data_IF_905754786585
#
_entry.id   IF_905754786585
#
_cell.length_a   1.000
_cell.length_b   1.000
_cell.length_c   1.000
_cell.angle_alpha   90.00
_cell.angle_beta   90.00
_cell.angle_gamma   90.00
#
_symmetry.space_group_name_H-M   'P 1'
#
loop_
_entity.id
_entity.type
_entity.pdbx_description
1 polymer ?
#
# COMPACT_ATOMS: atom_id res chain seq x y z
N UNK A 1 11.80 -47.78 58.19
CA UNK A 1 13.00 -48.37 57.72
C UNK A 1 12.67 -49.11 55.97
N UNK A 2 11.64 -49.62 55.67
CA UNK A 2 11.29 -50.23 54.45
C UNK A 2 11.46 -49.37 53.50
N UNK A 3 10.09 -48.16 53.95
CA UNK A 3 9.53 -47.24 52.87
C UNK A 3 11.11 -46.13 52.38
N UNK A 4 12.05 -46.31 53.22
CA UNK A 4 13.17 -45.88 53.00
C UNK A 4 13.98 -46.67 52.02
N UNK A 5 14.01 -47.37 51.77
CA UNK A 5 14.72 -48.47 50.81
C UNK A 5 14.29 -48.63 49.36
N UNK A 6 12.83 -48.70 49.93
CA UNK A 6 11.99 -48.81 48.46
C UNK A 6 11.62 -47.08 47.87
N UNK A 7 12.01 -46.54 48.39
CA UNK A 7 12.22 -45.05 47.90
C UNK A 7 13.61 -44.75 47.34
N UNK A 8 15.12 -45.01 48.08
CA UNK A 8 16.09 -45.47 47.27
C UNK A 8 16.38 -46.03 46.56
N UNK A 9 15.18 -47.38 45.96
CA UNK A 9 15.65 -48.24 45.09
C UNK A 9 14.95 -47.63 43.65
N UNK A 10 13.57 -47.08 44.00
CA UNK A 10 12.45 -46.42 42.78
C UNK A 10 13.62 -44.88 42.26
N UNK A 11 14.35 -44.61 42.98
CA UNK A 11 15.39 -43.41 42.98
C UNK A 11 16.49 -44.09 41.83
N UNK A 12 17.15 -45.11 42.83
CA UNK A 12 18.23 -45.83 41.78
C UNK A 12 17.92 -46.39 40.50
N UNK A 13 16.02 -46.79 40.30
CA UNK A 13 15.89 -47.17 39.19
C UNK A 13 15.95 -46.28 37.85
N UNK A 14 15.41 -44.84 38.24
CA UNK A 14 15.06 -43.94 37.53
C UNK A 14 16.13 -43.22 37.38
N UNK A 15 17.38 -43.14 38.11
CA UNK A 15 19.15 -42.70 37.60
C UNK A 15 19.42 -43.49 36.84
N UNK A 16 18.89 -44.85 37.01
CA UNK A 16 19.81 -45.92 36.16
C UNK A 16 18.77 -46.00 34.79
N UNK A 17 17.39 -45.58 34.44
CA UNK A 17 17.04 -45.50 33.34
C UNK A 17 17.54 -44.31 32.52
N UNK A 18 17.09 -42.91 33.38
CA UNK A 18 17.84 -41.72 32.57
C UNK A 18 18.96 -42.22 32.31
N UNK A 19 20.13 -42.75 32.74
CA UNK A 19 21.74 -43.09 32.44
C UNK A 19 21.77 -44.09 31.24
N UNK A 20 20.98 -44.78 30.92
CA UNK A 20 20.82 -45.66 29.74
C UNK A 20 19.91 -45.05 28.51
N UNK A 21 19.15 -43.85 28.90
CA UNK A 21 18.77 -42.83 27.86
C UNK A 21 19.51 -42.09 27.51
N UNK A 22 20.46 -41.08 28.64
CA UNK A 22 21.67 -40.56 28.01
C UNK A 22 22.69 -40.95 27.33
N UNK A 23 22.84 -42.25 27.19
CA UNK A 23 24.05 -43.43 26.47
C UNK A 23 23.48 -43.32 24.88
N UNK A 24 22.21 -42.87 25.20
CA UNK A 24 22.23 -42.93 23.19
C UNK A 24 21.78 -41.01 22.91
N UNK A 25 21.77 -40.45 23.92
CA UNK A 25 21.81 -39.56 23.59
C UNK A 25 22.95 -38.49 23.30
N UNK A 26 23.09 -38.56 22.06
CA UNK A 26 23.88 -37.54 21.41
C UNK A 26 23.49 -36.38 20.47
N UNK A 27 23.54 -35.17 20.59
CA UNK A 27 22.93 -34.02 19.83
C UNK A 27 23.76 -34.03 18.39
N UNK A 28 22.96 -34.62 17.51
CA UNK A 28 23.40 -34.70 16.29
C UNK A 28 23.58 -33.62 15.59
N UNK A 29 25.22 -33.39 15.00
CA UNK A 29 25.54 -32.26 14.29
C UNK A 29 24.44 -32.21 13.01
N UNK A 30 23.65 -31.76 13.35
CA UNK A 30 22.62 -31.58 11.91
C UNK A 30 23.54 -30.34 10.56
N UNK A 31 24.08 -30.87 9.69
CA UNK A 31 24.35 -30.32 8.79
C UNK A 31 23.77 -30.53 6.96
N UNK A 32 23.64 -29.61 6.30
CA UNK A 32 23.34 -29.69 5.44
C UNK A 32 24.32 -29.40 4.22
N UNK A 33 24.64 -30.91 3.66
CA UNK A 33 25.42 -30.82 2.36
C UNK A 33 25.14 -30.61 0.98
N UNK A 34 23.92 -30.47 1.11
CA UNK A 34 22.90 -30.08 -0.23
C UNK A 34 24.09 -29.37 -1.23
N UNK A 35 24.11 -29.53 -2.09
CA UNK A 35 25.05 -28.39 -3.60
C UNK A 35 24.17 -28.10 -4.64
N UNK A 36 24.28 -26.68 -4.25
CA UNK A 36 23.08 -26.06 -5.53
C UNK A 36 24.33 -25.81 -6.64
N UNK A 37 24.30 -25.51 -7.83
CA UNK A 37 24.54 -25.52 -8.59
C UNK A 37 23.76 -24.13 -9.21
N UNK A 38 24.42 -23.19 -9.32
CA UNK A 38 24.04 -21.68 -10.02
C UNK A 38 23.25 -21.92 -10.97
N UNK A 39 22.51 -21.55 -11.97
CA UNK A 39 22.09 -21.68 -13.30
C UNK A 39 22.66 -20.23 -13.64
N UNK A 40 22.86 -19.55 -12.83
CA UNK A 40 23.55 -18.28 -13.66
C UNK A 40 24.87 -18.48 -14.41
N UNK A 41 25.46 -19.63 -14.46
CA UNK A 41 26.52 -19.58 -14.66
C UNK A 41 27.01 -20.26 -16.26
N UNK A 42 25.57 -21.24 -16.98
CA UNK A 42 25.65 -21.54 -18.29
C UNK A 42 24.14 -21.10 -18.57
N UNK A 43 23.74 -19.93 -18.82
CA UNK A 43 23.29 -19.75 -20.19
C UNK A 43 23.20 -18.57 -20.65
N UNK A 44 23.74 -17.65 -21.97
CA UNK A 44 23.13 -16.73 -22.57
C UNK A 44 21.72 -16.72 -23.28
N UNK A 45 21.15 -16.50 -22.16
CA UNK A 45 19.53 -16.30 -21.73
C UNK A 45 19.21 -15.59 -20.71
N UNK A 46 19.91 -15.40 -19.56
CA UNK A 46 20.12 -14.76 -18.04
C UNK A 46 19.99 -13.38 -18.56
N UNK A 47 20.21 -12.34 -19.53
CA UNK A 47 20.69 -10.84 -19.34
C UNK A 47 19.71 -10.25 -18.95
N UNK A 48 18.29 -10.46 -18.22
CA UNK A 48 17.38 -9.76 -17.80
C UNK A 48 17.23 -10.09 -16.15
N UNK A 49 17.52 -11.17 -15.88
CA UNK A 49 17.58 -11.38 -14.53
C UNK A 49 18.76 -10.96 -13.62
N UNK A 50 19.85 -11.30 -14.48
CA UNK A 50 20.96 -10.19 -14.14
C UNK A 50 20.96 -8.65 -13.89
N UNK A 51 20.00 -8.28 -14.72
CA UNK A 51 19.86 -6.97 -15.44
C UNK A 51 18.94 -6.16 -13.78
N UNK A 52 18.06 -6.75 -13.63
CA UNK A 52 17.08 -6.44 -12.36
C UNK A 52 17.67 -6.17 -11.30
N UNK A 53 18.48 -7.76 -10.79
CA UNK A 53 19.38 -7.60 -9.82
C UNK A 53 20.47 -6.59 -9.35
N UNK A 54 20.56 -6.27 -11.03
CA UNK A 54 22.18 -5.05 -10.74
C UNK A 54 21.11 -3.69 -10.98
N UNK A 55 19.51 -3.60 -11.20
CA UNK A 55 19.18 -2.60 -10.94
C UNK A 55 18.81 -1.97 -9.37
N UNK A 56 18.79 -3.15 -9.24
CA UNK A 56 17.93 -3.26 -7.43
C UNK A 56 19.71 -2.99 -7.16
N UNK A 57 20.91 -3.56 -7.00
CA UNK A 57 21.39 -3.07 -6.74
C UNK A 57 22.20 -1.45 -6.81
N UNK A 58 21.79 -0.84 -7.79
CA UNK A 58 22.44 0.25 -8.37
C UNK A 58 21.21 0.96 -7.55
N UNK A 59 20.29 0.92 -7.23
CA UNK A 59 18.64 1.57 -6.88
C UNK A 59 19.20 1.46 -5.26
N UNK A 60 19.63 0.31 -4.63
CA UNK A 60 20.27 0.10 -3.33
C UNK A 60 21.08 1.38 -2.83
N UNK A 61 21.87 1.35 -3.67
CA UNK A 61 23.32 2.21 -3.99
C UNK A 61 23.02 3.49 -3.88
N UNK A 62 22.39 4.03 -5.07
CA UNK A 62 21.70 5.45 -5.37
C UNK A 62 20.64 6.01 -3.85
N UNK A 63 19.60 4.98 -3.70
CA UNK A 63 19.33 5.34 -2.20
C UNK A 63 20.02 5.67 -1.14
N UNK A 64 21.20 5.07 -1.14
CA UNK A 64 22.20 4.65 0.09
C UNK A 64 22.75 6.65 -0.11
N UNK A 65 23.44 6.68 -1.80
CA UNK A 65 23.80 7.83 -1.56
C UNK A 65 22.80 9.08 -1.65
N UNK A 66 21.36 8.77 -2.02
CA UNK A 66 20.49 10.01 -1.62
C UNK A 66 20.61 10.02 -0.20
N UNK A 67 20.34 9.37 0.35
CA UNK A 67 19.95 9.62 2.03
C UNK A 67 20.73 9.93 2.95
N UNK A 68 22.34 9.54 2.24
CA UNK A 68 23.47 10.04 2.67
C UNK A 68 23.57 12.12 2.22
N UNK A 69 23.09 12.24 1.08
CA UNK A 69 23.24 13.44 0.60
C UNK A 69 22.29 14.35 1.57
N UNK A 70 20.54 14.00 1.60
CA UNK A 70 19.60 14.29 2.58
C UNK A 70 20.43 14.39 3.82
N UNK A 71 21.16 13.46 4.45
CA UNK A 71 21.57 13.80 5.82
C UNK A 71 22.77 14.82 5.72
N UNK A 72 24.04 15.07 4.69
CA UNK A 72 24.30 16.10 4.61
C UNK A 72 23.74 17.54 4.15
N UNK A 73 22.82 17.57 3.54
CA UNK A 73 22.22 18.62 3.74
C UNK A 73 21.20 19.11 4.75
N UNK A 74 20.63 17.96 5.56
CA UNK A 74 20.09 18.52 7.02
C UNK A 74 21.35 18.74 7.90
N UNK A 75 22.83 18.71 7.67
CA UNK A 75 23.63 19.06 8.73
C UNK A 75 23.85 20.01 8.27
N UNK A 76 24.61 20.38 7.15
CA UNK A 76 24.73 22.16 6.10
C UNK A 76 24.13 22.54 6.97
N UNK A 77 22.81 22.94 6.79
CA UNK A 77 21.95 23.84 7.15
C UNK A 77 21.98 23.84 9.02
N UNK A 78 22.05 23.17 9.55
CA UNK A 78 22.61 23.07 11.10
C UNK A 78 23.83 23.84 11.70
N UNK A 79 25.06 24.09 10.63
CA UNK A 79 26.18 23.94 10.79
C UNK A 79 26.65 25.83 10.83
N UNK A 80 27.75 26.39 11.48
CA UNK A 80 27.82 27.09 11.50
C UNK A 80 29.41 26.90 10.59
N UNK A 81 29.59 27.46 9.50
CA UNK A 81 30.43 26.98 8.20
C UNK A 81 31.69 27.56 8.49
N UNK A 82 32.36 27.90 9.90
CA UNK A 82 34.18 27.80 10.04
C UNK A 82 34.84 26.83 10.97
N UNK A 83 33.92 25.75 11.43
CA UNK A 83 34.88 24.82 11.78
C UNK A 83 34.35 23.39 11.28
N UNK A 84 35.50 22.56 11.12
CA UNK A 84 35.47 21.36 10.59
C UNK A 84 35.59 20.57 9.58
N UNK A 85 36.47 19.49 9.56
CA UNK A 85 36.75 19.06 7.46
C UNK A 85 35.95 17.73 7.51
N UNK A 86 34.89 18.02 6.69
CA UNK A 86 33.87 16.84 6.04
C UNK A 86 34.89 16.26 5.10
N UNK A 87 35.54 16.71 3.86
CA UNK A 87 36.60 16.52 2.68
C UNK A 87 36.50 15.04 2.35
N UNK A 88 37.47 14.67 3.95
CA UNK A 88 37.98 13.32 3.95
C UNK A 88 36.91 12.34 3.88
N UNK A 89 35.87 12.29 4.04
CA UNK A 89 34.94 10.72 4.13
C UNK A 89 33.86 10.87 3.06
N UNK A 90 34.25 11.97 1.98
CA UNK A 90 33.82 12.20 0.37
C UNK A 90 34.03 11.35 -0.06
N UNK A 91 35.74 11.58 -0.52
CA UNK A 91 36.94 10.94 -0.58
C UNK A 91 37.16 9.42 -0.87
N UNK A 92 36.42 8.71 0.06
CA UNK A 92 36.53 7.41 0.34
C UNK A 92 35.01 6.63 -0.61
N UNK A 93 34.48 7.33 -0.64
CA UNK A 93 32.91 6.86 -0.82
C UNK A 93 32.65 6.86 -2.47
N UNK A 94 33.92 7.99 -2.90
CA UNK A 94 33.48 8.62 -4.35
C UNK A 94 34.23 7.33 -5.26
N UNK A 95 35.10 6.66 -4.39
CA UNK A 95 36.04 5.59 -5.01
C UNK A 95 35.39 4.29 -5.23
N UNK A 96 34.08 4.32 -4.49
CA UNK A 96 33.06 2.61 -4.90
C UNK A 96 32.31 3.19 -5.64
N UNK A 97 31.75 4.34 -6.24
CA UNK A 97 31.14 4.50 -7.38
C UNK A 97 32.07 4.63 -8.54
N UNK A 98 33.32 4.98 -8.65
CA UNK A 98 34.41 5.18 -9.65
C UNK A 98 34.57 3.83 -10.06
N UNK A 99 34.74 2.98 -9.20
CA UNK A 99 34.69 1.72 -9.39
C UNK A 99 34.02 0.14 -9.93
N UNK A 100 32.26 0.94 -9.65
CA UNK A 100 30.98 0.19 -10.13
C UNK A 100 31.14 1.16 -11.67
N UNK A 101 31.07 2.28 -11.74
CA UNK A 101 31.26 3.25 -12.98
C UNK A 101 32.25 2.13 -14.09
N UNK A 102 33.31 1.96 -13.47
CA UNK A 102 34.33 1.32 -14.52
C UNK A 102 34.07 -0.04 -14.67
N UNK A 103 33.52 -1.23 -13.73
CA UNK A 103 32.91 -2.37 -14.24
C UNK A 103 31.80 -2.09 -15.38
N UNK A 104 30.38 -1.48 -15.07
CA UNK A 104 29.54 -1.40 -15.84
C UNK A 104 30.11 -0.51 -17.44
N UNK A 105 31.35 0.00 -17.40
CA UNK A 105 32.58 0.67 -18.83
C UNK A 105 32.56 -0.68 -19.42
N UNK A 106 33.40 -1.78 -18.84
CA UNK A 106 33.68 -2.56 -19.16
C UNK A 106 32.46 -3.90 -20.18
N UNK A 107 31.67 -3.56 -19.15
CA UNK A 107 30.24 -4.66 -19.24
C UNK A 107 29.51 -3.99 -20.65
N UNK A 108 29.26 -2.73 -20.90
CA UNK A 108 28.59 -2.06 -21.65
C UNK A 108 29.29 -2.25 -22.99
N UNK A 109 31.04 -1.77 -22.72
CA UNK A 109 31.81 -1.87 -23.79
C UNK A 109 31.74 -3.79 -24.52
N UNK A 110 31.55 -4.53 -23.56
CA UNK A 110 31.53 -5.96 -24.48
C UNK A 110 30.22 -5.70 -25.22
N UNK A 111 29.53 -5.60 -24.66
CA UNK A 111 28.20 -5.46 -25.25
C UNK A 111 28.04 -4.43 -26.71
N UNK A 112 28.32 -3.77 -26.51
CA UNK A 112 28.28 -2.64 -27.99
C UNK A 112 29.59 -3.39 -28.68
N UNK A 113 30.48 -4.26 -28.32
CA UNK A 113 31.43 -4.93 -29.42
C UNK A 113 30.98 -5.54 -30.28
N UNK A 114 29.79 -6.37 -29.16
CA UNK A 114 28.70 -7.58 -30.61
C UNK A 114 27.64 -7.00 -30.65
N UNK A 115 27.71 -5.83 -30.78
CA UNK A 115 26.65 -4.77 -32.14
C UNK A 115 27.25 -3.80 -33.13
N UNK A 116 28.41 -3.94 -33.33
CA UNK A 116 29.10 -2.67 -33.71
C UNK A 116 30.38 -3.41 -34.56
N UNK A 117 30.08 -4.30 -35.69
CA UNK A 117 30.86 -4.17 -37.04
C UNK A 117 30.75 -3.30 -38.00
N UNK A 118 31.24 -2.37 -37.08
CA UNK A 118 31.68 -1.29 -38.63
C UNK A 118 33.02 0.04 -37.40
N UNK A 119 33.73 0.18 -37.70
CA UNK A 119 35.02 1.00 -37.79
C UNK A 119 34.70 2.33 -37.98
N UNK A 120 34.42 3.09 -36.51
CA UNK A 120 35.34 4.78 -36.63
C UNK A 120 35.10 5.45 -34.97
N UNK A 121 36.01 5.15 -34.09
CA UNK A 121 36.01 5.95 -33.24
C UNK A 121 37.17 6.17 -32.47
N UNK A 122 38.31 6.46 -33.03
CA UNK A 122 39.69 5.83 -31.74
C UNK A 122 39.81 7.74 -31.22
N UNK A 123 39.01 8.21 -30.50
CA UNK A 123 39.44 9.49 -29.92
C UNK A 123 38.77 9.66 -28.82
N UNK A 124 37.88 8.56 -28.35
CA UNK A 124 37.18 8.63 -26.45
C UNK A 124 38.29 8.15 -25.49
N UNK A 125 39.68 8.31 -26.16
CA UNK A 125 40.35 7.73 -24.90
C UNK A 125 41.66 8.75 -24.26
N UNK A 126 41.73 9.84 -24.58
CA UNK A 126 42.55 10.96 -24.34
C UNK A 126 41.91 11.98 -23.11
N UNK A 127 40.02 12.15 -23.66
CA UNK A 127 39.17 12.93 -22.99
C UNK A 127 39.29 13.02 -21.46
N UNK A 128 39.35 11.12 -21.09
CA UNK A 128 39.23 11.31 -19.62
C UNK A 128 40.32 11.11 -18.90
N UNK A 129 40.72 11.47 -19.13
CA UNK A 129 42.40 12.01 -17.86
C UNK A 129 42.36 13.04 -17.40
N UNK A 130 41.80 14.00 -17.89
CA UNK A 130 42.13 15.98 -17.86
C UNK A 130 41.24 16.15 -16.47
N UNK A 131 40.00 15.29 -16.04
CA UNK A 131 38.60 16.21 -15.32
C UNK A 131 38.48 16.11 -13.60
N UNK A 132 40.25 15.65 -13.24
CA UNK A 132 39.95 15.78 -11.69
C UNK A 132 40.35 16.90 -10.89
N UNK A 133 39.58 18.02 -11.34
CA UNK A 133 40.37 19.10 -10.72
C UNK A 133 39.43 20.52 -10.37
N UNK A 134 37.40 20.30 -10.83
CA UNK A 134 37.02 21.29 -9.71
C UNK A 134 35.64 20.39 -9.68
N UNK A 135 34.89 20.97 -8.51
CA UNK A 135 33.45 20.46 -8.03
C UNK A 135 32.54 20.64 -9.32
N UNK A 136 32.39 21.61 -10.05
CA UNK A 136 31.33 21.68 -11.09
C UNK A 136 31.48 20.49 -11.84
N UNK A 137 32.23 19.62 -12.36
CA UNK A 137 32.63 18.90 -12.94
C UNK A 137 31.62 17.32 -12.64
N UNK A 138 31.61 17.45 -10.96
CA UNK A 138 31.25 16.40 -10.31
C UNK A 138 29.59 15.94 -10.33
N UNK A 139 29.38 17.55 -9.72
CA UNK A 139 27.84 17.33 -10.17
C UNK A 139 27.22 17.30 -11.66
N UNK A 140 28.10 17.42 -12.81
CA UNK A 140 27.96 17.07 -14.24
C UNK A 140 27.72 15.65 -14.32
N UNK A 141 28.80 15.02 -13.65
CA UNK A 141 29.20 13.58 -13.93
C UNK A 141 27.78 12.83 -13.07
N UNK A 142 27.47 13.76 -11.75
CA UNK A 142 26.18 12.51 -11.07
C UNK A 142 24.94 12.93 -11.89
N UNK A 143 24.92 14.12 -12.50
CA UNK A 143 23.78 14.36 -13.42
C UNK A 143 23.98 13.47 -14.68
N UNK A 144 24.67 12.55 -15.52
CA UNK A 144 25.17 12.07 -16.71
C UNK A 144 24.92 11.00 -16.46
N UNK A 145 25.03 10.39 -15.08
CA UNK A 145 25.34 9.25 -14.64
C UNK A 145 23.79 9.03 -13.96
N UNK A 146 23.49 9.70 -13.81
CA UNK A 146 21.30 9.69 -13.27
C UNK A 146 20.87 9.67 -14.76
N UNK A 147 21.16 10.42 -15.89
CA UNK A 147 20.84 10.11 -17.18
C UNK A 147 20.59 9.20 -17.55
N UNK A 148 22.55 8.70 -17.76
CA UNK A 148 22.83 7.21 -18.11
C UNK A 148 21.40 5.84 -17.84
N UNK A 149 21.78 6.13 -16.43
CA UNK A 149 20.68 5.27 -15.34
C UNK A 149 19.11 5.65 -15.82
N UNK A 150 18.52 6.51 -15.92
CA UNK A 150 17.18 6.89 -16.30
C UNK A 150 17.19 5.96 -17.93
N UNK A 151 18.34 6.14 -18.57
CA UNK A 151 18.29 5.53 -20.08
C UNK A 151 18.16 4.46 -19.92
N UNK A 152 19.41 3.51 -19.25
CA UNK A 152 18.99 2.06 -18.85
C UNK A 152 17.73 1.45 -18.51
N UNK A 153 17.46 1.75 -17.52
CA UNK A 153 16.35 1.66 -17.21
C UNK A 153 15.18 1.98 -18.13
N UNK A 154 15.33 3.15 -18.69
CA UNK A 154 13.88 3.02 -20.44
C UNK A 154 14.25 2.06 -21.22
N UNK A 155 15.85 1.48 -21.34
CA UNK A 155 15.51 0.70 -22.21
C UNK A 155 14.89 -0.89 -21.92
N UNK A 156 15.19 -1.19 -20.40
CA UNK A 156 15.03 -2.27 -20.03
C UNK A 156 13.07 -2.56 -19.90
N UNK A 157 12.81 -1.10 -19.69
CA UNK A 157 11.63 -1.32 -19.79
C UNK A 157 10.50 -1.41 -21.08
N UNK A 158 11.43 -0.89 -22.07
CA UNK A 158 11.08 -1.58 -23.46
C UNK A 158 11.17 -2.47 -24.00
N UNK A 159 12.65 -3.06 -23.71
CA UNK A 159 12.40 -4.86 -23.77
C UNK A 159 11.34 -5.23 -23.00
N UNK A 160 11.20 -5.09 -22.34
CA UNK A 160 9.68 -5.68 -21.30
C UNK A 160 8.46 -5.94 -21.86
N UNK A 161 8.21 -4.61 -22.84
CA UNK A 161 7.12 -4.22 -23.60
C UNK A 161 7.38 -4.94 -24.48
N UNK A 162 8.47 -5.04 -25.31
CA UNK A 162 8.49 -5.92 -26.91
C UNK A 162 7.81 -7.26 -26.55
N UNK A 163 8.53 -7.57 -25.24
CA UNK A 163 8.41 -8.62 -24.97
C UNK A 163 6.62 -9.03 -24.31
N UNK A 164 5.79 -8.26 -24.11
CA UNK A 164 4.59 -8.33 -23.81
C UNK A 164 3.85 -8.04 -25.08
N UNK A 165 4.11 -7.18 -25.96
CA UNK A 165 3.24 -6.47 -27.35
C UNK A 165 3.46 -7.68 -28.32
N UNK A 166 4.39 -8.27 -27.93
CA UNK A 166 5.00 -9.52 -29.16
C UNK A 166 4.15 -10.56 -29.57
N UNK A 167 3.03 -11.17 -30.78
CA UNK A 167 2.46 -12.26 -30.78
C UNK A 167 3.13 -13.64 -30.38
N UNK A 168 4.30 -13.33 -31.09
CA UNK A 168 4.94 -14.80 -31.09
C UNK A 168 5.30 -15.33 -29.53
N UNK A 169 5.62 -14.06 -28.46
CA UNK A 169 5.59 -14.22 -27.46
C UNK A 169 5.31 -15.49 -26.46
N UNK A 170 6.48 -16.55 -26.29
CA UNK A 170 5.63 -17.28 -24.93
C UNK A 170 4.95 -16.65 -23.63
N UNK A 171 4.17 -17.28 -23.72
CA UNK A 171 3.08 -16.81 -22.13
C UNK A 171 4.59 -16.48 -20.80
N UNK A 172 5.38 -17.72 -20.77
CA UNK A 172 6.19 -17.54 -19.90
C UNK A 172 7.08 -16.22 -19.49
N UNK A 173 7.55 -15.64 -21.06
CA UNK A 173 7.99 -14.33 -21.53
C UNK A 173 7.27 -13.46 -20.66
N UNK A 174 6.10 -13.45 -21.44
CA UNK A 174 5.19 -12.23 -20.62
C UNK A 174 5.16 -11.93 -19.70
N UNK A 175 4.89 -13.42 -18.68
CA UNK A 175 4.86 -13.46 -17.22
C UNK A 175 5.88 -12.97 -16.65
N UNK A 176 7.00 -13.26 -16.88
CA UNK A 176 8.44 -12.84 -16.43
C UNK A 176 8.60 -11.08 -16.40
N UNK A 177 8.13 -10.52 -17.56
CA UNK A 177 8.03 -8.91 -18.07
C UNK A 177 7.14 -8.60 -17.34
N UNK A 178 6.21 -8.87 -16.91
CA UNK A 178 4.93 -8.27 -15.55
C UNK A 178 5.34 -8.67 -14.88
N UNK A 179 6.06 -9.36 -14.34
CA UNK A 179 6.93 -9.35 -13.15
C UNK A 179 8.04 -8.19 -12.78
N UNK A 180 8.61 -8.57 -13.41
CA UNK A 180 9.69 -7.38 -13.92
C UNK A 180 9.18 -5.84 -14.23
N UNK A 181 8.12 -5.67 -14.27
CA UNK A 181 7.57 -4.35 -14.64
C UNK A 181 7.36 -3.86 -12.74
N UNK A 182 6.50 -4.94 -12.61
CA UNK A 182 5.79 -4.71 -11.21
C UNK A 182 7.08 -4.47 -9.84
N UNK A 183 7.79 -5.57 -9.93
CA UNK A 183 9.48 -4.78 -8.87
C UNK A 183 9.89 -3.83 -9.41
N UNK A 184 9.84 -3.17 -10.48
CA UNK A 184 10.45 -2.35 -10.81
C UNK A 184 9.40 -0.67 -10.83
N UNK A 185 8.41 -1.10 -10.13
CA UNK A 185 7.20 -0.11 -10.50
C UNK A 185 7.11 0.56 -8.54
N UNK A 186 7.19 -0.94 -8.33
CA UNK A 186 7.71 -0.97 -6.20
C UNK A 186 9.01 0.01 -5.94
N UNK A 187 10.23 0.25 -6.67
CA UNK A 187 10.95 1.16 -6.43
C UNK A 187 10.98 2.55 -6.35
N UNK A 188 9.53 3.10 -6.87
CA UNK A 188 9.00 4.46 -6.60
C UNK A 188 8.62 5.12 -7.66
N UNK A 189 7.84 5.96 -7.38
CA UNK A 189 6.40 6.66 -8.36
C UNK A 189 7.70 7.10 -9.54
N UNK A 190 8.38 7.35 -9.62
CA UNK A 190 9.13 7.94 -11.03
C UNK A 190 9.33 7.13 -11.79
N UNK A 191 9.56 5.44 -11.55
CA UNK A 191 9.58 4.67 -12.42
C UNK A 191 8.42 4.30 -12.93
N UNK A 192 7.13 4.32 -11.96
CA UNK A 192 5.83 4.40 -12.77
C UNK A 192 5.58 5.18 -14.03
N UNK A 193 6.07 6.52 -13.40
CA UNK A 193 5.77 7.59 -14.47
C UNK A 193 6.76 6.99 -15.64
N UNK A 194 7.75 6.96 -15.93
CA UNK A 194 8.51 6.34 -16.91
C UNK A 194 7.95 5.11 -17.61
N UNK A 195 7.24 4.18 -17.07
CA UNK A 195 6.73 2.90 -17.24
C UNK A 195 5.28 3.27 -18.48
N UNK A 196 4.58 4.40 -17.71
CA UNK A 196 3.42 4.85 -18.14
C UNK A 196 4.15 5.46 -19.79
N UNK A 197 5.05 6.41 -19.65
CA UNK A 197 5.17 7.22 -20.91
C UNK A 197 5.61 6.19 -21.84
N UNK A 198 6.53 5.51 -21.37
CA UNK A 198 6.69 4.15 -22.93
C UNK A 198 6.01 3.50 -22.83
N UNK A 199 3.98 3.46 -22.69
CA UNK A 199 3.45 2.55 -23.12
C UNK A 199 2.89 1.36 -22.26
N UNK A 200 3.52 1.11 -21.14
CA UNK A 200 3.36 0.28 -20.11
C UNK A 200 2.46 -0.27 -19.78
N UNK A 201 1.12 0.95 -19.83
CA UNK A 201 -0.13 1.01 -18.88
C UNK A 201 -1.23 0.22 -20.32
N UNK A 202 -1.07 0.68 -21.54
CA UNK A 202 -1.54 -0.07 -22.78
C UNK A 202 -1.27 -1.75 -22.67
N UNK A 203 0.44 -1.62 -22.59
CA UNK A 203 0.75 -3.14 -23.11
C UNK A 203 0.19 -4.23 -21.59
N UNK A 204 0.10 -3.41 -20.43
CA UNK A 204 -0.65 -4.40 -19.28
C UNK A 204 -2.08 -4.16 -19.49
N UNK A 205 -2.79 -3.62 -20.25
CA UNK A 205 -4.31 -3.52 -20.09
C UNK A 205 -4.21 -4.36 -21.38
N UNK A 206 -3.44 -4.58 -22.72
CA UNK A 206 -3.22 -5.32 -23.90
C UNK A 206 -3.77 -6.98 -23.11
N UNK A 207 -2.74 -7.30 -21.95
CA UNK A 207 -2.40 -8.77 -21.51
C UNK A 207 -3.94 -9.10 -20.74
N UNK A 208 -4.73 -7.69 -20.47
CA UNK A 208 -6.27 -8.21 -19.45
C UNK A 208 -6.93 -8.87 -20.48
N UNK A 209 -7.21 -8.02 -21.70
CA UNK A 209 -8.00 -8.42 -22.80
C UNK A 209 -7.40 -9.35 -23.42
N UNK A 210 -6.28 -9.64 -24.03
CA UNK A 210 -6.31 -11.16 -24.57
C UNK A 210 -6.46 -12.18 -24.00
N UNK A 211 -7.25 -13.08 -24.91
CA UNK A 211 -7.88 -14.55 -24.21
C UNK A 211 -6.58 -15.36 -24.49
N UNK A 212 -5.47 -15.21 -24.82
CA UNK A 212 -3.74 -15.97 -24.77
C UNK A 212 -3.28 -15.57 -23.74
N UNK A 213 -3.58 -14.61 -22.85
CA UNK A 213 -3.28 -14.10 -21.78
C UNK A 213 -4.28 -14.23 -20.31
N UNK A 214 -4.75 -14.93 -20.59
CA UNK A 214 -6.43 -14.96 -19.39
C UNK A 214 -5.85 -15.56 -18.03
N UNK A 215 -4.83 -16.41 -17.68
CA UNK A 215 -3.77 -16.66 -16.88
C UNK A 215 -2.83 -15.82 -16.49
N UNK A 216 -2.63 -14.59 -17.09
CA UNK A 216 -1.43 -13.59 -16.58
C UNK A 216 -2.43 -12.43 -16.07
N UNK A 217 -3.75 -12.51 -16.38
CA UNK A 217 -4.54 -11.27 -16.28
C UNK A 217 -4.34 -10.81 -14.60
N UNK A 218 -4.77 -12.01 -13.44
CA UNK A 218 -4.58 -11.42 -12.41
C UNK A 218 -2.69 -10.39 -12.09
N UNK A 219 -1.93 -11.06 -12.61
CA UNK A 219 -0.86 -10.86 -12.42
C UNK A 219 -0.58 -9.68 -12.96
N UNK A 220 -1.22 -9.13 -14.55
CA UNK A 220 -1.26 -7.92 -15.17
C UNK A 220 -1.93 -6.59 -13.92
N UNK A 221 -3.20 -7.01 -13.88
CA UNK A 221 -4.31 -5.85 -12.57
C UNK A 221 -2.90 -5.84 -11.54
N UNK A 222 -2.37 -6.54 -11.10
CA UNK A 222 -1.33 -6.49 -10.13
C UNK A 222 -0.53 -5.40 -10.17
N UNK A 223 0.27 -5.29 -11.44
CA UNK A 223 1.26 -4.50 -12.54
C UNK A 223 0.65 -3.31 -12.50
N UNK A 224 -0.53 -3.18 -13.02
CA UNK A 224 -1.38 -2.11 -13.42
C UNK A 224 -1.93 -1.09 -11.76
N UNK A 225 -2.27 -1.64 -10.98
CA UNK A 225 -2.52 -0.99 -9.48
C UNK A 225 -1.12 -0.71 -9.03
N UNK A 226 0.23 -1.71 -9.46
CA UNK A 226 1.02 -0.62 -8.89
C UNK A 226 1.84 0.75 -9.84
N UNK A 227 1.61 0.81 -11.72
CA UNK A 227 1.78 1.35 -12.16
C UNK A 227 0.98 2.99 -11.54
N UNK A 228 -0.71 2.39 -11.80
CA UNK A 228 -1.14 3.56 -11.25
C UNK A 228 -1.18 4.42 -9.84
N UNK A 229 0.10 4.12 -9.48
CA UNK A 229 0.47 5.40 -7.86
C UNK A 229 0.61 6.56 -8.17
N UNK A 230 1.02 6.93 -9.14
CA UNK A 230 1.09 8.41 -9.64
C UNK A 230 0.27 9.00 -10.81
N UNK A 231 -0.40 10.43 -10.63
CA UNK A 231 -1.15 10.85 -11.53
C UNK A 231 -0.88 10.83 -13.41
N UNK A 232 -0.09 10.77 -13.41
CA UNK A 232 0.43 10.13 -14.92
C UNK A 232 -0.05 8.53 -15.09
N UNK A 233 0.03 7.70 -14.58
CA UNK A 233 -0.34 6.88 -14.44
C UNK A 233 -1.71 6.62 -14.72
N UNK A 234 -2.21 7.05 -13.83
CA UNK A 234 -3.75 7.03 -13.60
C UNK A 234 -5.01 7.85 -14.85
N UNK A 235 -3.82 8.56 -15.39
CA UNK A 235 -4.13 9.52 -16.47
C UNK A 235 -4.16 8.49 -17.62
N UNK A 236 -2.66 7.90 -18.06
CA UNK A 236 -2.30 7.07 -18.67
C UNK A 236 -3.73 6.13 -19.43
N UNK A 237 -4.29 5.26 -18.15
CA UNK A 237 -4.95 4.19 -17.63
C UNK A 237 -6.43 4.91 -18.13
N UNK A 238 -7.26 5.98 -17.65
CA UNK A 238 -8.09 6.21 -18.10
C UNK A 238 -8.05 6.49 -19.97
N UNK A 239 -6.55 7.35 -20.30
CA UNK A 239 -7.11 7.35 -22.15
C UNK A 239 -7.09 6.18 -22.70
N UNK A 240 -6.50 5.33 -22.15
CA UNK A 240 -6.19 3.72 -22.71
C UNK A 240 -7.60 2.82 -22.45
N UNK A 241 -8.66 3.12 -21.99
CA UNK A 241 -9.89 2.40 -21.90
C UNK A 241 -9.85 1.84 -20.84
N UNK A 242 -8.59 1.97 -19.65
CA UNK A 242 -8.60 0.94 -18.75
C UNK A 242 -9.72 0.50 -18.12
N UNK A 243 -10.74 1.90 -17.61
CA UNK A 243 -12.02 2.08 -16.62
C UNK A 243 -13.54 0.73 -17.27
N UNK A 244 -13.44 0.81 -18.76
CA UNK A 244 -14.42 -0.15 -19.35
C UNK A 244 -13.73 -1.62 -19.27
N UNK A 245 -11.85 -2.12 -19.28
CA UNK A 245 -11.37 -3.06 -19.32
C UNK A 245 -12.06 -3.64 -17.58
N UNK A 246 -11.51 -2.76 -16.62
CA UNK A 246 -12.01 -2.91 -15.07
C UNK A 246 -13.63 -3.35 -14.86
N UNK A 247 -14.12 -2.33 -15.64
CA UNK A 247 -15.81 -2.54 -15.29
C UNK A 247 -16.20 -3.44 -15.97
N UNK A 248 -15.76 -4.24 -17.27
CA UNK A 248 -15.62 -5.40 -17.68
C UNK A 248 -15.77 -6.84 -16.41
N UNK A 249 -14.19 -6.89 -16.41
CA UNK A 249 -13.52 -7.67 -15.06
C UNK A 249 -14.25 -7.63 -14.04
N UNK A 250 -14.59 -6.92 -13.41
CA UNK A 250 -15.66 -6.66 -12.37
C UNK A 250 -16.93 -7.34 -12.15
N UNK A 251 -17.38 -6.79 -13.31
CA UNK A 251 -19.11 -6.97 -13.48
C UNK A 251 -19.40 -8.56 -14.31
N UNK A 252 -18.36 -9.17 -14.65
CA UNK A 252 -18.70 -10.23 -15.28
C UNK A 252 -18.67 -11.66 -14.77
N UNK A 253 -19.81 -11.95 -13.72
CA UNK A 253 -19.29 -13.34 -12.99
C UNK A 253 -19.11 -14.55 -13.19
N UNK A 254 -18.69 -14.64 -14.45
CA UNK A 254 -18.15 -15.60 -15.01
C UNK A 254 -16.30 -15.84 -14.94
N UNK A 255 -16.17 -14.44 -14.65
CA UNK A 255 -14.31 -14.35 -14.32
C UNK A 255 -14.62 -14.89 -12.70
N UNK A 256 -13.32 -15.51 -12.80
CA UNK A 256 -12.65 -16.21 -11.31
C UNK A 256 -12.48 -14.58 -10.05
N UNK A 257 -13.11 -15.00 -8.96
CA UNK A 257 -13.26 -14.19 -8.06
C UNK A 257 -11.81 -12.97 -7.98
N UNK A 258 -10.69 -14.26 -8.31
CA UNK A 258 -8.97 -13.84 -7.98
C UNK A 258 -8.94 -12.55 -8.79
N UNK A 259 -9.01 -12.58 -10.22
CA UNK A 259 -9.18 -11.81 -11.26
C UNK A 259 -9.76 -10.59 -10.68
N UNK A 260 -11.44 -10.61 -10.38
CA UNK A 260 -11.98 -9.53 -10.08
C UNK A 260 -11.20 -8.68 -8.83
N UNK A 261 -11.32 -9.70 -7.72
CA UNK A 261 -10.22 -8.61 -6.63
C UNK A 261 -8.97 -7.93 -7.23
N UNK A 262 -8.39 -8.67 -7.65
CA UNK A 262 -6.90 -7.62 -8.48
C UNK A 262 -7.51 -6.31 -9.31
N UNK A 263 -8.53 -6.75 -9.86
CA UNK A 263 -9.08 -5.79 -10.92
C UNK A 263 -9.87 -4.21 -9.56
N UNK A 264 -10.44 -5.22 -8.65
CA UNK A 264 -10.91 -4.02 -7.15
C UNK A 264 -10.05 -3.46 -7.07
N UNK A 265 -8.71 -3.76 -6.93
CA UNK A 265 -7.36 -3.47 -5.84
C UNK A 265 -7.17 -2.68 -7.14
N UNK A 266 -6.82 -2.46 -8.37
CA UNK A 266 -6.52 -1.67 -9.34
C UNK A 266 -7.80 -0.17 -9.24
N UNK A 267 -9.01 -0.49 -9.08
CA UNK A 267 -9.83 0.41 -9.02
C UNK A 267 -9.70 1.46 -7.85
N UNK A 268 -9.60 0.84 -6.41
CA UNK A 268 -9.02 1.36 -5.08
C UNK A 268 -7.74 2.25 -5.34
N UNK A 269 -6.70 1.89 -6.50
CA UNK A 269 -5.66 2.42 -6.33
C UNK A 269 -5.71 3.86 -7.29
N UNK A 270 -6.94 3.24 -8.53
CA UNK A 270 -6.88 4.68 -9.59
C UNK A 270 -7.81 5.71 -8.45
N UNK A 271 -8.70 5.56 -7.73
CA UNK A 271 -9.45 6.42 -6.63
C UNK A 271 -8.82 7.03 -5.68
N UNK A 272 -7.63 6.43 -5.71
CA UNK A 272 -7.02 6.77 -4.69
C UNK A 272 -6.67 8.36 -3.58
N UNK A 273 -7.37 9.44 -2.35
CA UNK A 273 -7.71 10.39 -3.01
C UNK A 273 -6.12 11.49 -2.73
N UNK A 274 -4.91 10.71 -2.56
CA UNK A 274 -3.85 11.11 -2.05
C UNK A 274 -3.07 10.82 -3.41
N UNK A 275 -3.52 10.72 -4.43
CA UNK A 275 -3.06 11.32 -5.75
C UNK A 275 -3.51 12.55 -6.02
N UNK A 276 -2.12 13.46 -6.29
CA UNK A 276 -2.72 14.62 -6.91
C UNK A 276 -3.41 14.86 -8.14
N UNK A 277 -3.91 16.02 -8.29
CA UNK A 277 -5.27 15.73 -9.42
C UNK A 277 -5.95 14.98 -9.82
N UNK A 278 -6.25 14.13 -8.95
CA UNK A 278 -7.35 12.97 -9.35
C UNK A 278 -8.52 13.14 -8.76
N UNK A 279 -9.24 14.15 -9.34
CA UNK A 279 -10.22 14.64 -8.84
C UNK A 279 -11.55 14.80 -10.19
N UNK A 280 -11.17 13.66 -11.11
CA UNK A 280 -12.68 13.14 -11.77
C UNK A 280 -12.19 11.95 -12.74
N UNK A 281 -12.53 10.71 -12.89
CA UNK A 281 -12.65 9.95 -13.61
C UNK A 281 -13.65 10.14 -14.81
N UNK A 282 -13.90 10.37 -15.76
CA UNK A 282 -15.01 11.00 -16.03
C UNK A 282 -15.45 9.60 -16.96
N UNK A 283 -14.93 8.95 -17.02
CA UNK A 283 -15.50 7.20 -17.97
C UNK A 283 -16.11 6.91 -16.63
N UNK A 284 -15.55 6.66 -15.55
CA UNK A 284 -15.68 5.76 -14.09
C UNK A 284 -17.89 5.88 -13.93
N UNK A 285 -18.11 7.14 -14.31
CA UNK A 285 -19.59 7.57 -14.34
C UNK A 285 -20.51 6.97 -14.71
N UNK A 286 -19.98 6.32 -15.98
CA UNK A 286 -21.09 5.59 -17.00
C UNK A 286 -21.03 4.05 -16.48
N UNK A 287 -20.26 3.88 -14.91
CA UNK A 287 -20.07 2.28 -14.80
C UNK A 287 -19.92 2.29 -13.32
N UNK A 288 -20.19 3.65 -12.66
CA UNK A 288 -21.02 3.04 -11.34
C UNK A 288 -21.23 2.20 -10.79
N UNK A 289 -22.89 2.49 -11.13
CA UNK A 289 -23.75 1.40 -11.12
C UNK A 289 -23.67 -0.52 -11.14
N UNK A 290 -22.80 -0.55 -11.99
CA UNK A 290 -22.43 -1.87 -12.63
C UNK A 290 -21.13 -2.25 -11.25
N UNK A 291 -20.34 -1.23 -11.13
CA UNK A 291 -19.37 -1.24 -10.61
C UNK A 291 -19.61 -1.65 -9.10
N UNK A 292 -20.45 -0.60 -8.28
CA UNK A 292 -20.95 -0.72 -6.91
C UNK A 292 -21.35 -2.35 -6.71
N UNK A 293 -22.53 -3.01 -7.80
CA UNK A 293 -23.19 -3.78 -7.69
C UNK A 293 -21.89 -5.15 -7.11
N UNK A 294 -20.98 -4.68 -8.46
CA UNK A 294 -20.20 -5.90 -8.30
C UNK A 294 -19.25 -6.47 -6.35
N UNK A 295 -18.38 -5.24 -6.83
CA UNK A 295 -17.87 -5.00 -5.35
C UNK A 295 -18.77 -5.23 -4.24
N UNK A 296 -19.86 -4.84 -4.47
CA UNK A 296 -20.78 -5.36 -3.13
C UNK A 296 -20.75 -7.27 -2.73
N UNK A 297 -21.08 -7.19 -4.02
CA UNK A 297 -21.23 -9.08 -3.96
C UNK A 297 -19.45 -9.99 -3.41
N UNK A 298 -18.61 -9.13 -3.65
CA UNK A 298 -17.35 -9.61 -3.69
C UNK A 298 -16.55 -9.34 -1.98
N UNK A 299 -15.72 -10.29 -1.98
CA UNK A 299 -14.90 -10.37 -0.10
C UNK A 299 -14.43 -9.52 -0.16
N UNK A 300 -14.43 -8.52 1.25
CA UNK A 300 -15.02 -7.32 2.03
C UNK A 300 -13.49 -6.73 1.94
N UNK A 301 -12.09 -7.28 1.98
CA UNK A 301 -11.22 -6.15 2.46
C UNK A 301 -10.42 -5.37 1.14
N UNK A 302 -10.39 -5.59 -0.11
CA UNK A 302 -10.18 -4.79 -1.05
C UNK A 302 -11.04 -4.08 -1.82
N UNK A 303 -12.33 -4.54 -1.93
CA UNK A 303 -13.51 -4.16 -2.29
C UNK A 303 -14.26 -2.79 -1.72
N UNK A 304 -13.79 -2.82 -0.27
CA UNK A 304 -14.21 -1.29 0.68
C UNK A 304 -13.26 -0.49 0.49
N UNK A 305 -12.39 -0.64 0.13
CA UNK A 305 -11.44 0.82 -0.08
C UNK A 305 -12.09 0.96 -1.69
N UNK A 306 -11.85 0.31 -2.36
CA UNK A 306 -12.58 1.37 -3.78
C UNK A 306 -13.67 1.77 -3.28
N UNK A 307 -14.73 1.34 -2.47
CA UNK A 307 -16.40 2.05 -2.39
C UNK A 307 -15.91 3.10 -1.70
N UNK A 308 -15.23 3.04 -0.80
CA UNK A 308 -15.35 3.81 0.10
C UNK A 308 -14.66 5.17 -0.66
N UNK A 309 -13.28 4.69 -1.29
CA UNK A 309 -13.42 6.05 -2.43
C UNK A 309 -14.57 6.68 -3.46
N UNK A 310 -14.19 5.37 -3.98
CA UNK A 310 -16.17 6.83 -5.28
C UNK A 310 -17.05 7.39 -3.69
N UNK A 311 -17.54 7.10 -3.03
CA UNK A 311 -18.25 7.91 -2.10
C UNK A 311 -17.92 9.12 -1.85
N UNK A 312 -16.31 9.37 -2.29
CA UNK A 312 -16.08 11.07 -2.06
C UNK A 312 -16.49 11.49 -3.42
N UNK A 313 -15.93 10.73 -4.76
CA UNK A 313 -15.61 11.12 -6.05
C UNK A 313 -16.97 11.42 -6.03
N UNK A 314 -18.40 10.73 -6.20
CA UNK A 314 -19.62 11.21 -6.67
C UNK A 314 -20.57 11.36 -5.54
N UNK A 315 -21.24 11.66 -5.90
CA UNK A 315 -22.72 11.52 -4.70
C UNK A 315 -23.45 10.65 -5.20
N UNK A 316 -24.25 10.24 -6.25
CA UNK A 316 -24.95 9.33 -7.28
C UNK A 316 -24.22 7.66 -6.71
N UNK A 317 -22.99 7.81 -6.10
CA UNK A 317 -22.89 6.24 -5.88
C UNK A 317 -23.43 5.96 -4.74
N UNK A 318 -24.09 7.28 -3.35
CA UNK A 318 -24.43 6.57 -2.67
C UNK A 318 -26.23 6.03 -2.90
N UNK A 319 -26.79 6.45 -3.93
CA UNK A 319 -27.73 5.62 -4.44
C UNK A 319 -27.63 4.46 -5.09
N UNK A 320 -26.58 4.39 -5.63
CA UNK A 320 -26.25 2.68 -6.48
C UNK A 320 -25.72 1.89 -5.13
N UNK A 321 -24.90 2.09 -4.08
CA UNK A 321 -24.67 1.24 -2.77
C UNK A 321 -25.92 0.97 -1.93
N UNK A 322 -27.15 1.72 -1.76
CA UNK A 322 -28.64 1.44 -1.37
C UNK A 322 -29.17 0.57 -2.40
N UNK A 323 -29.36 0.57 -3.83
CA UNK A 323 -29.90 -0.50 -5.07
C UNK A 323 -29.39 -1.66 -4.80
N UNK A 324 -28.00 -1.50 -4.54
CA UNK A 324 -27.08 -2.60 -4.12
C UNK A 324 -27.01 -3.36 -3.09
N UNK A 325 -28.23 -2.93 -1.38
CA UNK A 325 -28.34 -3.34 -0.41
C UNK A 325 -26.85 -3.41 0.59
N UNK A 326 -25.76 -2.21 -0.51
CA UNK A 326 -24.33 -2.32 0.43
C UNK A 326 -23.83 -2.76 1.90
N UNK A 327 -24.88 -0.93 2.65
CA UNK A 327 -25.00 -1.22 3.87
C UNK A 327 -25.56 -2.21 4.85
N UNK A 328 -26.32 -3.06 4.28
CA UNK A 328 -26.78 -4.32 4.82
C UNK A 328 -25.29 -5.30 4.97
N UNK A 329 -24.52 -5.57 3.68
CA UNK A 329 -23.46 -6.29 3.91
C UNK A 329 -21.86 -5.60 4.44
N UNK A 330 -22.11 -5.06 4.25
CA UNK A 330 -21.24 -4.17 5.51
C UNK A 330 -21.70 -4.08 6.80
N UNK A 331 -22.57 -3.79 7.58
CA UNK A 331 -23.09 -4.50 8.89
C UNK A 331 -22.89 -5.59 8.69
N UNK A 332 -23.86 -6.34 8.32
CA UNK A 332 -23.80 -8.18 8.61
C UNK A 332 -21.84 -8.63 8.55
N UNK A 333 -21.05 -8.42 7.79
CA UNK A 333 -19.98 -8.33 7.82
C UNK A 333 -19.17 -7.82 9.15
N UNK A 334 -19.73 -6.68 9.80
CA UNK A 334 -19.16 -5.78 10.58
C UNK A 334 -19.37 -6.69 12.32
N UNK A 335 -20.68 -7.08 12.17
CA UNK A 335 -21.15 -8.55 13.11
C UNK A 335 -20.79 -9.42 13.62
N UNK A 336 -19.97 -10.36 11.93
CA UNK A 336 -20.10 -11.61 12.07
C UNK A 336 -18.54 -11.83 12.24
N UNK A 337 -18.11 -10.75 12.01
CA UNK A 337 -16.46 -11.43 11.81
C UNK A 337 -15.55 -10.27 13.13
N UNK A 338 -15.32 -11.28 14.00
CA UNK A 338 -14.93 -10.88 15.27
C UNK A 338 -13.36 -10.26 15.22
N UNK A 339 -12.77 -10.66 14.00
CA UNK A 339 -11.12 -10.38 13.99
C UNK A 339 -11.04 -9.00 12.99
N UNK A 340 -12.18 -8.76 12.51
CA UNK A 340 -11.84 -7.45 11.28
C UNK A 340 -10.27 -6.65 11.69
N UNK A 341 -9.52 -6.23 10.32
CA UNK A 341 -8.35 -5.72 10.43
C UNK A 341 -8.97 -4.11 10.87
N UNK A 342 -8.38 -3.51 11.46
CA UNK A 342 -8.50 -1.62 11.30
C UNK A 342 -8.41 -1.08 10.27
N UNK A 343 -7.61 -1.36 9.23
CA UNK A 343 -7.94 -0.85 7.88
C UNK A 343 -9.58 -1.45 7.39
N UNK A 344 -9.91 -2.56 7.58
CA UNK A 344 -10.99 -2.93 7.02
C UNK A 344 -12.41 -2.35 7.95
N UNK A 345 -12.33 -1.94 9.17
CA UNK A 345 -13.00 -1.22 9.98
C UNK A 345 -13.09 0.22 9.25
N UNK A 346 -11.91 0.84 9.40
CA UNK A 346 -11.56 2.15 8.48
C UNK A 346 -12.74 1.82 7.30
N UNK A 347 -12.55 1.59 6.37
CA UNK A 347 -13.69 1.47 5.08
C UNK A 347 -14.93 1.52 5.11
N UNK A 348 -15.18 0.53 6.40
CA UNK A 348 -16.96 0.43 6.87
C UNK A 348 -17.42 1.59 7.17
N UNK A 349 -16.29 2.22 8.29
CA UNK A 349 -16.74 3.83 8.65
C UNK A 349 -16.97 4.88 8.17
N UNK A 350 -15.88 4.88 6.64
CA UNK A 350 -15.36 5.90 6.37
C UNK A 350 -17.15 5.32 4.71
N UNK A 351 -17.62 4.55 4.88
CA UNK A 351 -18.34 4.22 3.61
C UNK A 351 -19.57 4.69 4.20
N UNK A 352 -20.18 4.21 5.57
CA UNK A 352 -21.42 4.35 6.97
C UNK A 352 -21.75 6.08 6.92
N UNK A 353 -20.15 6.16 7.11
CA UNK A 353 -20.23 8.41 6.92
C UNK A 353 -20.70 8.54 5.72
N UNK A 354 -20.02 8.64 4.85
CA UNK A 354 -20.22 8.96 3.55
C UNK A 354 -21.82 8.72 3.17
N UNK A 355 -22.60 7.77 3.09
CA UNK A 355 -23.90 7.14 2.60
C UNK A 355 -24.71 8.37 4.06
N UNK A 356 -24.12 7.99 5.36
CA UNK A 356 -24.85 8.74 6.36
C UNK A 356 -25.46 10.65 5.58
N UNK A 357 -25.09 11.05 5.05
CA UNK A 357 -24.59 12.60 4.43
C UNK A 357 -26.31 12.22 3.66
N UNK A 358 -26.87 11.39 3.19
CA UNK A 358 -28.44 11.30 2.58
C UNK A 358 -29.28 10.52 4.02
N UNK A 359 -30.54 11.21 3.94
CA UNK A 359 -31.75 11.07 4.89
C UNK A 359 -32.14 9.38 4.38
N UNK A 360 -32.04 9.07 3.17
CA UNK A 360 -32.72 8.34 2.84
C UNK A 360 -31.47 6.58 3.46
N UNK A 361 -30.44 7.14 3.09
CA UNK A 361 -29.71 5.96 3.24
C UNK A 361 -29.23 6.04 5.09
N UNK A 362 -29.59 7.17 5.65
CA UNK A 362 -29.59 7.15 7.20
C UNK A 362 -30.72 6.28 7.62
N UNK A 363 -32.05 6.48 7.23
CA UNK A 363 -32.83 5.72 7.46
C UNK A 363 -32.84 4.08 7.57
N UNK A 364 -32.11 3.57 5.83
CA UNK A 364 -31.58 2.18 5.72
C UNK A 364 -30.66 1.58 6.59
N UNK A 365 -29.59 2.74 6.76
CA UNK A 365 -28.53 1.60 8.30
C UNK A 365 -29.12 2.03 9.11
N UNK A 366 -29.93 2.71 9.89
CA UNK A 366 -30.43 2.80 11.05
C UNK A 366 -31.49 1.14 11.40
N UNK A 367 -32.30 1.04 10.50
CA UNK A 367 -33.11 0.11 10.50
C UNK A 367 -32.33 -0.95 9.99
N UNK A 368 -30.92 -1.12 9.33
CA UNK A 368 -30.53 -2.33 9.45
C UNK A 368 -29.51 -2.60 10.69
N UNK A 369 -29.95 -1.84 11.74
CA UNK A 369 -29.08 -1.97 13.30
C UNK A 369 -27.47 -1.74 12.90
N UNK A 370 -27.71 -0.26 12.33
CA UNK A 370 -26.51 0.27 11.70
C UNK A 370 -25.35 1.08 13.15
N UNK A 371 -26.50 1.50 13.86
CA UNK A 371 -26.40 2.37 15.17
C UNK A 371 -25.13 1.70 16.15
N UNK A 372 -25.75 0.09 16.53
CA UNK A 372 -24.96 -1.26 17.34
C UNK A 372 -23.53 -1.00 16.61
N UNK A 373 -23.33 -1.19 14.93
CA UNK A 373 -21.98 -1.10 14.39
C UNK A 373 -21.25 0.10 14.41
N UNK A 374 -21.86 1.33 14.68
CA UNK A 374 -21.15 2.60 14.46
C UNK A 374 -20.65 2.49 15.90
N UNK A 375 -21.53 2.65 17.21
CA UNK A 375 -20.82 2.62 18.45
C UNK A 375 -19.72 1.19 18.87
N UNK A 376 -19.96 0.15 18.35
CA UNK A 376 -18.58 -0.67 18.17
C UNK A 376 -17.56 -0.73 17.04
N UNK A 377 -17.85 0.35 16.21
CA UNK A 377 -16.38 0.75 15.46
C UNK A 377 -15.92 1.85 16.63
N UNK A 378 -16.87 3.09 16.98
CA UNK A 378 -16.43 3.70 18.20
C UNK A 378 -15.27 3.47 19.08
N UNK A 379 -15.88 2.29 19.67
CA UNK A 379 -15.24 1.23 20.44
C UNK A 379 -13.82 1.05 20.25
N UNK A 380 -13.19 1.21 19.10
CA UNK A 380 -12.24 1.04 18.54
C UNK A 380 -10.81 1.57 19.53
N UNK A 381 -10.49 0.94 19.92
CA UNK A 381 -9.39 1.80 21.12
C UNK A 381 -7.57 2.01 20.65
N UNK A 382 -6.96 2.60 20.96
CA UNK A 382 -5.65 2.50 19.99
C UNK A 382 -4.60 0.80 20.21
N UNK A 383 -4.77 0.43 19.75
CA UNK A 383 -4.10 -1.06 19.69
C UNK A 383 -2.81 -0.79 20.17
N UNK A 384 -2.30 -2.12 20.74
CA UNK A 384 -1.03 -2.13 21.81
C UNK A 384 0.15 -2.13 20.86
N UNK A 385 -0.18 -2.01 19.17
CA UNK A 385 0.73 -2.28 18.44
C UNK A 385 0.87 -0.88 18.01
N UNK A 386 2.86 -0.41 18.11
CA UNK A 386 3.06 0.71 18.02
C UNK A 386 2.99 1.17 16.46
N UNK A 387 2.62 0.29 15.45
CA UNK A 387 2.35 0.62 14.24
C UNK A 387 1.70 1.63 13.60
N UNK A 388 2.32 3.04 13.60
CA UNK A 388 1.64 4.25 12.80
C UNK A 388 0.43 4.17 12.46
N UNK A 389 0.92 3.12 11.31
CA UNK A 389 -0.36 2.90 10.32
C UNK A 389 -1.85 2.32 10.80
N UNK A 390 -1.45 1.86 11.34
CA UNK A 390 -2.82 0.97 12.66
C UNK A 390 -3.14 2.14 13.61
N UNK A 391 -2.53 2.56 14.07
CA UNK A 391 -3.13 4.18 15.01
C UNK A 391 -3.85 4.88 14.12
N UNK A 392 -3.47 5.84 12.56
CA UNK A 392 -3.90 6.58 12.19
C UNK A 392 -5.42 5.69 11.28
N UNK A 393 -5.27 4.75 11.51
CA UNK A 393 -6.27 3.78 10.80
C UNK A 393 -7.53 3.99 12.14
N UNK A 394 -7.08 3.61 13.39
CA UNK A 394 -8.00 3.65 14.18
C UNK A 394 -8.43 4.95 14.32
N UNK A 395 -7.28 6.22 14.33
CA UNK A 395 -8.23 7.61 14.73
C UNK A 395 -9.41 7.59 13.66
N UNK A 396 -8.89 7.08 11.98
CA UNK A 396 -9.84 7.21 11.05
C UNK A 396 -11.51 6.78 11.05
N UNK A 397 -11.37 5.62 11.76
CA UNK A 397 -12.19 4.82 12.48
C UNK A 397 -13.53 5.54 13.17
N UNK A 398 -12.82 6.05 14.38
CA UNK A 398 -13.70 6.47 15.28
C UNK A 398 -13.78 8.27 14.92
N UNK A 399 -13.25 8.45 13.97
CA UNK A 399 -13.88 9.92 13.36
C UNK A 399 -15.01 9.76 12.72
N UNK A 400 -15.04 8.85 11.72
CA UNK A 400 -16.10 8.44 10.86
C UNK A 400 -16.80 8.22 11.39
N UNK A 401 -16.83 7.22 12.54
CA UNK A 401 -18.40 6.97 13.15
C UNK A 401 -18.85 7.84 13.95
N UNK A 402 -17.98 8.59 14.83
CA UNK A 402 -18.48 9.89 15.29
C UNK A 402 -19.26 10.95 14.12
N UNK A 403 -18.54 11.34 13.24
CA UNK A 403 -19.21 11.58 11.90
C UNK A 403 -20.55 10.93 11.86
N UNK A 404 -20.82 10.09 11.16
CA UNK A 404 -21.94 8.93 11.13
C UNK A 404 -22.65 9.25 11.84
N UNK A 405 -22.73 9.00 13.44
CA UNK A 405 -23.29 8.85 14.16
C UNK A 405 -24.42 10.43 14.36
N UNK A 406 -23.22 11.24 14.18
CA UNK A 406 -23.68 13.03 14.37
C UNK A 406 -24.98 13.08 13.29
N UNK A 407 -24.69 12.76 11.70
CA UNK A 407 -25.45 12.61 11.10
C UNK A 407 -26.79 11.93 11.10
N UNK A 408 -26.92 10.50 11.80
CA UNK A 408 -27.72 9.54 11.99
C UNK A 408 -28.75 10.82 13.46
N UNK A 409 -28.30 11.14 14.00
CA UNK A 409 -28.76 11.87 15.47
C UNK A 409 -29.54 12.98 14.70
N UNK A 410 -29.90 13.65 13.91
CA UNK A 410 -30.67 14.48 13.15
C UNK A 410 -32.22 14.12 13.54
N UNK A 411 -32.26 12.77 13.24
CA UNK A 411 -33.06 12.14 13.82
C UNK A 411 -33.37 11.85 15.32
N UNK A 412 -34.50 12.34 16.06
CA UNK A 412 -34.95 12.44 17.62
C UNK A 412 -34.95 10.43 18.19
N UNK A 413 -35.55 9.55 16.81
CA UNK A 413 -35.93 8.14 17.28
C UNK A 413 -34.33 7.46 17.82
N UNK A 414 -33.48 7.85 16.50
CA UNK A 414 -32.35 7.42 16.52
C UNK A 414 -31.19 8.30 17.74
N UNK A 415 -31.41 9.01 17.64
CA UNK A 415 -30.64 10.01 18.48
C UNK A 415 -30.67 9.54 19.96
N UNK A 416 -32.02 9.03 20.39
CA UNK A 416 -32.32 8.49 21.81
C UNK A 416 -32.20 6.66 21.79
N UNK A 417 -32.02 6.16 20.21
CA UNK A 417 -30.88 4.79 20.48
C UNK A 417 -29.57 4.99 20.48
N UNK A 418 -29.11 5.85 20.37
CA UNK A 418 -27.87 6.52 20.77
C UNK A 418 -27.46 6.28 22.00
N UNK A 419 -28.35 7.02 22.80
CA UNK A 419 -28.30 7.34 24.44
C UNK A 419 -28.56 6.01 24.77
N UNK A 420 -29.45 5.47 24.20
CA UNK A 420 -30.05 3.86 25.47
C UNK A 420 -28.57 2.87 25.15
N UNK A 421 -28.29 3.22 24.28
CA UNK A 421 -26.64 1.81 24.10
C UNK A 421 -25.19 2.80 24.70
N UNK A 422 -25.17 3.73 25.47
CA UNK A 422 -24.68 4.09 26.02
C UNK A 422 -23.19 5.02 25.16
N UNK A 423 -23.74 5.57 23.67
CA UNK A 423 -22.98 6.49 22.67
C UNK A 423 -22.70 7.44 23.49
N UNK A 424 -23.51 8.62 24.01
CA UNK A 424 -22.71 9.60 24.70
C UNK A 424 -21.53 9.67 25.75
N UNK A 425 -21.64 8.35 26.34
CA UNK A 425 -20.94 8.27 27.80
C UNK A 425 -19.40 7.83 26.74
N UNK A 426 -19.84 7.53 25.75
CA UNK A 426 -18.04 6.62 25.13
C UNK A 426 -17.61 7.87 24.27
N UNK A 427 -18.56 8.80 23.48
CA UNK A 427 -18.49 10.18 22.97
C UNK A 427 -18.02 11.28 24.29
N UNK A 428 -18.39 10.91 25.49
CA UNK A 428 -17.68 11.84 26.49
C UNK A 428 -16.28 11.83 26.62
N UNK A 429 -16.08 10.20 26.84
CA UNK A 429 -15.26 9.84 27.10
C UNK A 429 -13.79 10.32 26.23
N UNK A 430 -14.14 9.62 24.89
CA UNK A 430 -13.13 10.56 23.71
C UNK A 430 -12.85 11.90 23.48
N UNK A 431 -13.82 13.04 23.94
CA UNK A 431 -13.64 14.00 24.44
C UNK A 431 -12.62 14.52 25.19
N UNK A 432 -12.72 13.58 26.56
CA UNK A 432 -12.08 14.27 27.97
C UNK A 432 -10.46 13.16 28.07
N UNK A 433 -10.34 12.07 27.54
CA UNK A 433 -9.13 11.34 27.77
C UNK A 433 -8.61 10.97 26.33
N UNK A 434 -7.44 12.09 26.14
CA UNK A 434 -7.05 12.15 24.75
C UNK A 434 -6.01 11.02 24.55
N UNK A 435 -5.52 10.08 25.33
CA UNK A 435 -5.17 8.67 25.07
C UNK A 435 -6.24 8.24 24.10
N UNK A 436 -7.30 7.81 24.92
CA UNK A 436 -8.77 7.12 24.20
C UNK A 436 -8.54 7.68 22.78
N UNK A 437 -8.30 8.80 22.12
CA UNK A 437 -8.52 9.11 20.98
C UNK A 437 -7.31 9.20 20.28
N UNK A 438 -5.98 8.65 20.60
CA UNK A 438 -4.73 8.47 19.94
C UNK A 438 -4.21 10.13 19.82
N UNK A 439 -4.49 11.11 21.02
CA UNK A 439 -4.28 12.54 21.24
C UNK A 439 -4.94 12.97 19.70
N UNK A 440 -5.67 12.74 18.54
CA UNK A 440 -6.27 13.23 17.82
C UNK A 440 -7.29 14.07 17.64
N UNK A 441 -6.92 15.67 17.60
CA UNK A 441 -7.95 16.36 17.64
C UNK A 441 -8.95 16.62 16.24
N UNK A 442 -9.04 15.77 15.21
CA UNK A 442 -10.20 15.44 14.46
C UNK A 442 -10.72 14.61 14.56
N UNK A 443 -10.70 13.47 15.76
CA UNK A 443 -11.80 12.69 16.56
C UNK A 443 -12.62 13.73 17.22
N UNK A 444 -11.79 14.19 18.27
CA UNK A 444 -12.15 15.29 19.54
C UNK A 444 -13.39 16.53 18.85
N UNK A 445 -12.92 17.01 17.49
CA UNK A 445 -14.02 17.59 17.29
C UNK A 445 -15.04 16.67 16.70
N UNK A 446 -15.44 15.62 16.41
CA UNK A 446 -16.14 14.93 15.52
C UNK A 446 -17.13 14.51 16.62
N UNK A 447 -16.40 13.95 17.84
CA UNK A 447 -17.34 13.95 18.93
C UNK A 447 -17.96 14.69 19.44
N UNK A 448 -17.27 16.11 19.56
CA UNK A 448 -18.24 17.40 20.40
C UNK A 448 -19.37 17.64 18.83
N UNK A 449 -19.31 17.39 17.54
CA UNK A 449 -20.50 17.83 16.91
C UNK A 449 -21.20 16.81 17.19
N UNK A 450 -21.42 15.57 17.44
CA UNK A 450 -21.77 14.57 17.52
C UNK A 450 -22.62 15.13 18.60
N UNK A 451 -22.30 14.94 20.22
CA UNK A 451 -22.65 15.51 21.00
C UNK A 451 -23.92 16.37 21.19
N UNK A 452 -23.20 17.68 20.42
CA UNK A 452 -23.99 18.91 20.41
C UNK A 452 -24.97 18.46 19.39
N UNK A 453 -25.35 17.89 18.19
CA UNK A 453 -26.12 17.17 17.70
C UNK A 453 -27.12 16.31 18.16
N UNK A 454 -26.87 15.44 19.37
CA UNK A 454 -27.86 14.74 20.15
C UNK A 454 -28.30 15.40 21.02
N UNK A 455 -27.93 16.72 21.45
CA UNK A 455 -28.72 17.70 22.50
C UNK A 455 -29.38 18.53 21.73
N UNK A 456 -29.42 18.61 20.46
CA UNK A 456 -30.30 19.80 19.52
C UNK A 456 -31.42 18.54 19.36
N UNK A 457 -31.24 17.37 19.28
CA UNK A 457 -32.32 16.31 18.80
C UNK A 457 -33.20 15.57 19.98
N UNK A 458 -32.49 15.61 21.17
CA UNK A 458 -33.21 15.13 22.16
C UNK A 458 -33.26 15.97 23.67
N UNK A 459 -33.00 17.50 23.46
CA UNK A 459 -32.63 17.89 24.42
C UNK A 459 -31.28 18.37 25.34
N UNK A 460 -31.01 19.14 26.08
CA UNK A 460 -29.84 19.21 26.65
C UNK A 460 -29.43 18.83 28.42
N UNK A 461 -31.10 17.96 28.89
CA UNK A 461 -30.88 17.82 30.23
C UNK A 461 -30.49 16.04 29.80
N UNK A 462 -30.71 15.42 28.51
CA UNK A 462 -30.38 14.11 28.90
C UNK A 462 -28.79 13.95 28.79
N UNK A 463 -27.44 15.03 28.46
CA UNK A 463 -26.40 15.29 28.48
C UNK A 463 -25.74 15.24 29.62
N UNK A 464 -27.00 15.87 30.74
CA UNK A 464 -26.37 16.19 31.97
C UNK A 464 -26.00 15.15 32.93
N UNK A 465 -26.87 13.90 32.45
CA UNK A 465 -26.69 12.81 33.43
C UNK A 465 -24.96 12.41 33.36
N UNK A 466 -24.53 12.17 31.99
CA UNK A 466 -23.15 11.83 31.35
C UNK A 466 -22.10 12.99 31.42
N UNK A 467 -22.53 14.01 32.36
CA UNK A 467 -21.75 15.11 33.11
C UNK A 467 -21.01 15.80 31.30
N UNK A 468 -21.49 16.04 30.08
CA UNK A 468 -21.62 16.34 28.80
C UNK A 468 -21.66 17.56 28.94
N UNK A 469 -22.52 18.33 29.63
CA UNK A 469 -23.06 20.18 29.44
C UNK A 469 -21.68 20.94 28.95
N UNK A 470 -20.88 20.77 29.65
CA UNK A 470 -19.09 21.87 28.80
C UNK A 470 -19.06 21.66 27.84
N UNK A 471 -19.43 20.57 27.54
CA UNK A 471 -18.77 20.23 25.78
C UNK A 471 -19.90 20.63 25.19
N UNK A 472 -20.95 20.71 25.11
CA UNK A 472 -22.06 21.43 24.40
C UNK A 472 -22.41 22.57 24.15
N UNK A 473 -21.81 23.36 25.38
CA UNK A 473 -21.73 24.86 25.02
C UNK A 473 -20.46 25.08 24.00
N UNK A 474 -20.37 25.71 23.05
CA UNK A 474 -19.99 27.11 21.74
C UNK A 474 -19.09 27.88 23.63
N UNK A 475 -17.36 27.17 23.64
CA UNK A 475 -16.44 28.42 23.99
C UNK A 475 -16.15 28.46 22.51
N UNK A 476 -16.20 30.07 22.85
CA UNK A 476 -15.48 30.69 21.93
C UNK A 476 -14.25 30.72 22.01
N UNK A 477 -13.57 30.38 20.33
CA UNK A 477 -12.22 30.21 20.27
C UNK A 477 -11.70 31.51 19.79
#
# INVERSE_FOLDING_TARGET
>A
MQLRETLKKKVNDSLNYWMKELRGFCESECMNTLQSKSLYVDSSGNYILATQSFLVEIQRQAHTVSAEFALLCQRLENLDLDQVPVLASLKQQVKVVDQICNRLIEICSETIILSNNSPNSKDGADEAVQITKSPSKFERQIFKDGEVNRELIREFIQISLVNILEDESSIRLVEKSITELTGLGLNGGHICQLISRVGGIRALLGVCIESRFKKLRSLALRALATVCCVAEGITSFEKEGGVDVISEILCDAEIPEEERSEAAGVLAQITSPWVEDNHSLPCLKGHLKGIVKALTAEVFLLTSAALANLTFLDVSVIEALLSSSTHKVLLTAAKVEENLSVFTKDQIATILANMSSSSEATKEIVESGGIDVLLSLLMTGPSASVRIAEVSATERIQQKSAIALSRICNDPEAANRVLAFGGASRLVELCRNEKERSESDAVLVACLAALRKIASSCGKEVLREVNASELIEPKLL
#
